data_IF_267557161207
#
_entry.id   IF_267557161207
#
_cell.length_a   1.000
_cell.length_b   1.000
_cell.length_c   1.000
_cell.angle_alpha   90.00
_cell.angle_beta   90.00
_cell.angle_gamma   90.00
#
_symmetry.space_group_name_H-M   'P 1'
#
loop_
_entity.id
_entity.type
_entity.pdbx_description
1 polymer ?
#
# COMPACT_ATOMS: atom_id res chain seq x y z
N UNK A 1 7.32 4.75 1.15
CA UNK A 1 7.74 4.80 -0.25
C UNK A 1 9.53 4.16 -0.18
N UNK A 2 10.60 4.34 0.62
CA UNK A 2 11.54 3.41 0.53
C UNK A 2 11.60 2.23 0.84
N UNK A 3 10.60 1.73 1.31
CA UNK A 3 10.49 0.06 1.33
C UNK A 3 10.05 -0.69 -0.10
N UNK A 4 9.27 0.06 -0.75
CA UNK A 4 8.79 -0.62 -2.25
C UNK A 4 9.52 -0.19 -3.09
N UNK A 5 10.79 0.48 -2.79
CA UNK A 5 11.58 1.62 -4.19
C UNK A 5 12.67 0.16 -4.24
N UNK A 6 13.02 -0.47 -2.69
CA UNK A 6 14.12 -0.98 -2.25
C UNK A 6 13.57 -2.53 -3.05
N UNK A 7 12.20 -2.85 -2.69
CA UNK A 7 12.04 -3.99 -3.30
C UNK A 7 11.85 -4.43 -4.91
N UNK A 8 11.59 -2.90 -5.29
CA UNK A 8 11.55 -2.78 -7.21
C UNK A 8 12.81 -2.62 -7.50
N UNK A 9 14.08 -2.39 -6.72
CA UNK A 9 15.29 -3.04 -7.35
C UNK A 9 15.60 -4.55 -7.21
N UNK A 10 14.78 -5.13 -5.62
CA UNK A 10 15.22 -6.23 -5.53
C UNK A 10 14.65 -7.33 -7.14
N UNK A 11 13.74 -7.18 -7.24
CA UNK A 11 12.78 -8.03 -8.15
C UNK A 11 12.73 -7.74 -9.50
N UNK A 12 12.64 -8.42 -10.11
CA UNK A 12 12.52 -8.25 -11.76
C UNK A 12 11.39 -7.86 -12.10
N UNK A 13 10.96 -7.59 -13.40
CA UNK A 13 9.24 -7.06 -13.41
C UNK A 13 8.71 -8.36 -13.48
N UNK A 14 9.00 -9.63 -13.85
CA UNK A 14 7.93 -11.08 -13.87
C UNK A 14 8.10 -11.14 -12.27
N UNK A 15 9.14 -11.30 -11.69
CA UNK A 15 8.99 -11.81 -10.06
C UNK A 15 8.50 -10.97 -9.41
N UNK A 16 8.30 -9.42 -9.65
CA UNK A 16 7.20 -8.01 -8.91
C UNK A 16 5.91 -8.94 -9.07
N UNK A 17 5.43 -9.22 -10.33
CA UNK A 17 4.04 -10.00 -10.37
C UNK A 17 3.65 -10.76 -9.99
N UNK A 18 4.70 -11.55 -8.76
CA UNK A 18 3.98 -12.72 -8.37
C UNK A 18 4.60 -12.54 -6.89
N UNK A 19 5.24 -11.94 -6.65
CA UNK A 19 5.72 -11.71 -5.04
C UNK A 19 5.28 -10.47 -4.36
N UNK A 20 4.93 -9.75 -4.96
CA UNK A 20 4.67 -8.06 -4.83
C UNK A 20 3.11 -8.21 -3.79
N UNK A 21 2.21 -9.26 -3.96
CA UNK A 21 0.56 -9.75 -3.83
C UNK A 21 1.32 -10.42 -2.23
N UNK A 22 2.14 -11.17 -2.26
CA UNK A 22 2.49 -11.80 -1.21
C UNK A 22 3.28 -11.10 0.19
N UNK A 23 4.66 -9.94 -0.75
CA UNK A 23 4.87 -9.07 0.47
C UNK A 23 3.78 -8.29 0.98
N UNK A 24 2.64 -7.78 0.18
CA UNK A 24 1.62 -7.11 0.87
C UNK A 24 0.80 -7.73 1.78
N UNK A 25 0.50 -9.14 1.47
CA UNK A 25 -0.23 -10.45 2.32
C UNK A 25 0.43 -10.25 3.62
N UNK A 26 1.54 -10.00 3.64
CA UNK A 26 2.60 -9.92 4.78
C UNK A 26 2.39 -8.50 5.76
N UNK A 27 2.65 -7.58 5.24
CA UNK A 27 2.27 -6.20 5.97
C UNK A 27 0.44 -6.74 6.42
N UNK A 28 -0.44 -6.86 5.67
CA UNK A 28 -1.58 -7.23 6.41
C UNK A 28 -1.59 -8.06 7.84
N UNK A 29 -1.12 -9.10 7.78
CA UNK A 29 -0.73 -10.22 8.42
C UNK A 29 0.22 -9.08 10.12
N UNK A 30 1.09 -8.52 9.80
CA UNK A 30 1.48 -7.49 10.55
C UNK A 30 0.71 -6.35 11.26
N UNK A 31 -0.28 -5.89 10.75
CA UNK A 31 -1.36 -5.16 10.45
C UNK A 31 -2.34 -6.34 11.49
N UNK A 32 -2.60 -6.99 11.36
CA UNK A 32 -3.24 -8.04 12.71
C UNK A 32 -2.77 -8.20 13.83
N UNK A 33 -1.62 -8.79 13.79
CA UNK A 33 -0.69 -9.67 14.97
C UNK A 33 0.07 -7.96 15.49
N UNK A 34 0.19 -7.02 14.89
CA UNK A 34 0.36 -5.64 16.00
C UNK A 34 -0.17 -4.96 16.80
N UNK A 35 -1.44 -4.53 16.24
CA UNK A 35 -2.57 -4.50 17.62
C UNK A 35 -3.34 -5.50 18.22
N UNK A 36 -3.05 -7.09 18.12
CA UNK A 36 -3.25 -8.29 18.90
C UNK A 36 -2.48 -7.78 20.31
N UNK A 37 -1.16 -7.49 19.86
CA UNK A 37 -0.45 -7.35 21.11
C UNK A 37 -0.65 -6.76 22.25
N UNK A 38 -0.58 -5.73 22.21
CA UNK A 38 -1.25 -5.05 23.36
C UNK A 38 -2.75 -5.33 23.69
N UNK A 39 -3.72 -5.75 22.77
CA UNK A 39 -4.93 -6.17 23.48
C UNK A 39 -4.95 -7.33 24.14
N UNK A 40 -4.57 -8.14 24.11
CA UNK A 40 -4.35 -9.45 25.02
C UNK A 40 -2.91 -9.23 26.10
N UNK A 41 -2.25 -8.25 26.06
CA UNK A 41 -1.39 -8.58 27.09
C UNK A 41 -0.98 -6.78 27.59
N UNK A 42 -1.81 -6.10 27.37
CA UNK A 42 -1.73 -4.56 27.78
C UNK A 42 -2.53 -4.65 29.67
N UNK A 43 -3.30 -5.30 30.02
CA UNK A 43 -3.21 -5.16 31.46
C UNK A 43 -2.33 -6.36 32.36
N UNK A 44 -1.89 -7.28 31.67
CA UNK A 44 -0.53 -7.94 32.22
C UNK A 44 1.00 -7.46 32.36
N UNK A 45 1.23 -6.78 31.76
CA UNK A 45 2.50 -6.03 31.17
C UNK A 45 2.57 -4.70 31.40
N UNK A 46 1.52 -4.09 31.20
CA UNK A 46 1.38 -2.63 31.34
C UNK A 46 2.01 -1.67 29.95
N UNK A 47 1.75 -0.43 30.04
CA UNK A 47 1.67 0.24 29.04
C UNK A 47 3.59 0.38 28.63
N UNK A 48 4.28 0.67 29.82
CA UNK A 48 5.54 0.91 29.36
C UNK A 48 6.44 -0.45 28.62
N UNK A 49 5.78 -1.45 29.32
CA UNK A 49 6.27 -2.72 28.45
C UNK A 49 6.20 -2.85 27.51
N UNK A 50 5.11 -2.73 26.89
CA UNK A 50 4.45 -2.83 25.52
C UNK A 50 5.27 -1.82 24.64
N UNK A 51 5.57 -0.64 25.16
CA UNK A 51 6.75 0.13 24.27
C UNK A 51 7.69 -0.08 24.23
N UNK A 52 8.63 -0.73 24.99
CA UNK A 52 9.78 -1.67 24.99
C UNK A 52 9.57 -2.92 24.07
N UNK A 53 8.75 -3.88 24.01
CA UNK A 53 8.17 -4.52 23.35
C UNK A 53 8.09 -4.01 21.57
N UNK A 54 7.31 -2.76 21.77
CA UNK A 54 7.65 -2.58 20.22
C UNK A 54 8.56 -1.90 20.09
N UNK A 55 9.29 -1.26 20.33
CA UNK A 55 10.75 -0.39 20.18
C UNK A 55 11.84 -1.86 19.87
N UNK A 56 11.74 -3.01 20.75
CA UNK A 56 12.65 -4.57 20.14
C UNK A 56 11.98 -5.12 18.75
N UNK A 57 10.63 -4.83 18.25
CA UNK A 57 10.11 -5.25 16.89
C UNK A 57 11.12 -4.11 16.34
N UNK A 58 10.80 -2.73 16.52
CA UNK A 58 10.96 -2.09 15.57
C UNK A 58 13.22 -2.35 15.40
N UNK A 59 13.82 -2.43 16.08
CA UNK A 59 15.16 -3.02 16.37
C UNK A 59 15.48 -4.14 15.93
N UNK A 60 14.70 -5.06 15.68
CA UNK A 60 14.04 -6.28 14.88
C UNK A 60 14.45 -6.45 13.20
N UNK A 61 14.00 -5.21 12.74
CA UNK A 61 13.78 -4.49 11.19
C UNK A 61 15.26 -4.40 11.00
N UNK A 62 16.31 -4.22 11.58
CA UNK A 62 18.14 -3.74 11.01
C UNK A 62 18.38 -5.00 11.02
N UNK A 63 18.56 -6.14 11.31
CA UNK A 63 19.44 -7.52 10.98
C UNK A 63 18.54 -7.70 9.84
N UNK A 64 17.28 -8.11 9.59
CA UNK A 64 16.63 -8.02 8.47
C UNK A 64 16.69 -7.68 7.31
N UNK A 65 17.00 -5.87 7.29
CA UNK A 65 17.42 -5.08 6.33
C UNK A 65 18.95 -5.25 5.72
N UNK A 66 19.78 -5.46 6.65
CA UNK A 66 21.05 -5.97 6.49
C UNK A 66 21.39 -7.65 5.86
N UNK A 67 20.60 -8.56 6.39
CA UNK A 67 20.24 -9.80 5.73
C UNK A 67 19.75 -9.61 4.14
N UNK A 68 18.65 -9.04 3.96
CA UNK A 68 18.16 -8.77 2.79
C UNK A 68 18.84 -8.03 1.64
N UNK A 69 19.53 -7.12 1.94
CA UNK A 69 21.08 -6.76 1.64
C UNK A 69 21.99 -7.85 1.01
N UNK A 70 22.89 -8.62 2.03
CA UNK A 70 23.19 -9.87 2.05
C UNK A 70 22.74 -10.67 1.01
N UNK A 71 21.45 -10.79 0.85
CA UNK A 71 20.98 -11.67 -0.06
C UNK A 71 20.86 -11.37 -1.41
N UNK A 72 20.65 -9.77 -1.71
CA UNK A 72 20.82 -9.03 -2.62
C UNK A 72 22.36 -9.20 -3.35
N UNK A 73 23.43 -8.95 -2.53
CA UNK A 73 24.62 -9.42 -3.21
C UNK A 73 24.93 -10.88 -3.24
N UNK A 74 24.55 -11.81 -3.22
CA UNK A 74 24.83 -13.26 -3.34
C UNK A 74 23.95 -13.63 -4.64
N UNK A 75 22.44 -12.98 -4.85
CA UNK A 75 22.28 -13.38 -5.88
C UNK A 75 22.34 -12.31 -7.01
N UNK A 76 23.01 -11.21 -6.81
CA UNK A 76 23.68 -10.57 -7.68
C UNK A 76 25.04 -10.85 -8.25
N UNK A 77 25.98 -11.48 -7.45
CA UNK A 77 26.82 -12.13 -7.66
C UNK A 77 27.31 -13.05 -8.30
N UNK A 78 25.78 -13.73 -8.54
CA UNK A 78 25.80 -15.05 -9.92
C UNK A 78 25.25 -14.18 -11.14
N UNK A 79 25.05 -12.69 -10.94
CA UNK A 79 24.67 -11.67 -11.84
C UNK A 79 25.76 -10.55 -12.54
N UNK A 80 26.97 -10.24 -11.59
CA UNK A 80 27.90 -9.82 -11.86
C UNK A 80 28.86 -9.84 -12.49
N UNK A 81 29.04 -11.25 -12.57
CA UNK A 81 30.02 -11.78 -14.04
C UNK A 81 29.39 -11.07 -15.59
N UNK A 82 28.42 -10.54 -15.53
CA UNK A 82 27.62 -10.07 -16.88
C UNK A 82 27.34 -8.63 -16.98
N UNK A 83 27.44 -7.63 -16.08
CA UNK A 83 27.05 -5.83 -16.24
C UNK A 83 27.44 -5.34 -14.84
N UNK A 84 28.55 -4.17 -14.59
CA UNK A 84 28.98 -3.10 -14.45
C UNK A 84 28.25 -2.78 -13.10
N UNK A 85 28.82 -2.54 -11.61
CA UNK A 85 28.58 -1.76 -10.65
C UNK A 85 27.67 -0.57 -10.42
N UNK A 86 26.49 -0.81 -10.01
CA UNK A 86 25.84 0.27 -9.88
C UNK A 86 26.10 0.86 -8.53
N UNK A 87 26.96 1.56 -8.29
CA UNK A 87 27.85 2.82 -7.17
C UNK A 87 27.54 3.86 -7.20
N UNK A 88 26.84 4.41 -8.19
CA UNK A 88 26.66 5.56 -8.11
C UNK A 88 25.24 6.41 -6.94
N UNK A 89 26.23 6.87 -6.36
CA UNK A 89 25.21 7.45 -5.71
C UNK A 89 24.29 8.37 -5.84
N UNK A 90 23.19 8.38 -5.89
CA UNK A 90 21.77 9.37 -6.40
C UNK A 90 21.85 10.22 -5.44
N UNK A 91 22.95 11.51 -6.35
CA UNK A 91 23.50 12.37 -6.13
C UNK A 91 22.47 13.27 -6.92
N UNK A 92 22.43 14.55 -6.35
CA UNK A 92 21.74 15.99 -6.94
C UNK A 92 20.76 17.08 -6.18
N UNK A 93 20.01 17.85 -6.72
CA UNK A 93 19.07 18.54 -6.07
C UNK A 93 17.89 18.02 -5.84
N UNK A 94 17.67 18.16 -4.29
CA UNK A 94 16.24 17.66 -3.94
C UNK A 94 14.95 17.85 -4.66
N UNK A 95 14.98 18.85 -5.15
CA UNK A 95 13.81 19.13 -6.32
C UNK A 95 13.61 19.02 -7.57
N UNK A 96 14.70 17.85 -7.73
CA UNK A 96 14.95 17.51 -9.26
C UNK A 96 13.61 16.14 -9.68
N UNK A 97 13.24 16.04 -8.12
CA UNK A 97 12.12 15.19 -8.08
C UNK A 97 10.83 15.84 -8.57
N UNK A 98 10.44 17.02 -8.79
CA UNK A 98 9.38 17.85 -8.91
C UNK A 98 9.26 18.02 -10.35
N UNK A 99 10.64 18.71 -10.76
CA UNK A 99 10.94 18.31 -12.28
C UNK A 99 10.61 17.17 -12.99
N UNK A 100 10.86 16.25 -12.94
CA UNK A 100 10.63 14.97 -13.22
C UNK A 100 9.34 14.21 -13.01
N UNK A 101 8.96 14.56 -11.93
CA UNK A 101 7.16 14.13 -11.83
C UNK A 101 6.02 15.05 -13.13
N UNK A 102 6.50 16.38 -13.22
CA UNK A 102 6.07 17.21 -14.22
C UNK A 102 6.05 16.86 -15.47
N UNK A 103 7.23 16.86 -15.71
CA UNK A 103 8.29 16.92 -17.04
C UNK A 103 7.75 15.70 -17.76
N UNK A 104 7.68 14.69 -16.69
CA UNK A 104 7.16 12.82 -17.58
C UNK A 104 5.75 12.45 -17.05
N UNK A 105 4.62 12.52 -18.63
CA UNK A 105 3.80 12.04 -18.63
C UNK A 105 2.86 11.03 -17.92
N UNK A 106 4.08 10.15 -18.20
CA UNK A 106 3.34 8.67 -17.21
C UNK A 106 3.45 8.42 -15.70
N UNK A 107 4.56 9.62 -15.18
CA UNK A 107 4.64 9.96 -13.65
C UNK A 107 3.69 10.66 -13.12
N UNK A 108 2.72 11.49 -14.28
CA UNK A 108 1.72 12.65 -13.98
C UNK A 108 0.41 11.37 -13.70
N UNK A 109 -0.01 10.70 -14.93
CA UNK A 109 -0.62 9.50 -14.40
C UNK A 109 -0.71 8.68 -13.74
N UNK A 110 0.45 8.39 -13.11
CA UNK A 110 0.51 8.04 -11.83
C UNK A 110 -0.07 8.59 -10.41
N UNK A 111 0.55 10.01 -10.38
CA UNK A 111 0.15 11.00 -9.60
C UNK A 111 -1.22 11.05 -9.43
N UNK A 112 -1.98 11.30 -10.87
CA UNK A 112 -3.25 11.91 -11.18
C UNK A 112 -4.38 10.84 -11.13
N UNK A 113 -3.74 9.37 -10.83
CA UNK A 113 -4.10 8.39 -10.74
C UNK A 113 -4.68 7.80 -8.75
N UNK A 114 -3.33 8.35 -8.40
CA UNK A 114 -3.45 8.23 -6.73
C UNK A 114 -4.22 9.33 -6.05
N UNK A 115 -4.02 10.83 -6.70
CA UNK A 115 -4.62 11.94 -6.61
C UNK A 115 -6.63 11.47 -6.34
N UNK A 116 -6.37 11.56 -7.46
CA UNK A 116 -8.00 10.74 -7.52
C UNK A 116 -8.88 9.60 -6.88
N UNK A 117 -8.04 8.53 -6.26
CA UNK A 117 -8.26 7.17 -5.70
C UNK A 117 -8.41 8.24 -4.54
N UNK A 118 -7.11 8.71 -3.99
CA UNK A 118 -7.11 9.68 -2.50
C UNK A 118 -8.63 10.25 -1.99
N UNK A 119 -9.09 11.04 -3.30
CA UNK A 119 -10.16 11.84 -2.75
C UNK A 119 -11.50 10.98 -2.80
N UNK A 120 -11.40 9.72 -3.75
CA UNK A 120 -12.60 9.20 -3.23
C UNK A 120 -12.45 7.86 -2.18
N UNK A 121 -11.41 7.95 -1.85
CA UNK A 121 -11.14 7.60 -0.84
C UNK A 121 -11.98 7.99 0.67
N UNK A 122 -11.49 9.64 0.89
CA UNK A 122 -11.91 10.50 1.50
C UNK A 122 -13.31 10.73 1.90
N UNK A 123 -14.01 10.53 0.59
CA UNK A 123 -15.21 10.73 0.53
C UNK A 123 -16.05 9.64 0.91
N UNK A 124 -15.69 8.16 0.87
CA UNK A 124 -16.27 7.03 1.38
C UNK A 124 -16.16 6.86 2.80
N UNK A 125 -15.19 7.92 3.67
CA UNK A 125 -14.45 7.65 4.50
C UNK A 125 -15.75 8.37 5.38
N UNK A 126 -15.71 9.68 4.66
CA UNK A 126 -16.68 10.54 5.18
C UNK A 126 -18.03 10.12 5.23
N UNK A 127 -18.60 9.76 4.73
CA UNK A 127 -20.03 9.53 3.69
C UNK A 127 -20.11 8.27 5.46
N UNK A 128 -19.29 6.90 5.54
CA UNK A 128 -19.06 6.34 6.72
C UNK A 128 -19.37 7.12 7.72
N UNK A 129 -18.52 7.96 8.25
CA UNK A 129 -18.70 8.56 9.50
C UNK A 129 -19.85 9.38 9.68
N UNK A 130 -20.21 9.91 8.60
CA UNK A 130 -21.70 10.35 8.76
C UNK A 130 -22.92 9.14 9.34
N UNK A 131 -23.13 8.41 8.61
CA UNK A 131 -24.07 7.37 8.94
C UNK A 131 -23.98 6.64 10.27
N UNK A 132 -22.39 6.91 10.24
CA UNK A 132 -22.15 6.10 11.83
C UNK A 132 -22.24 6.87 13.09
N UNK A 133 -22.59 8.38 12.39
CA UNK A 133 -22.86 9.27 14.03
C UNK A 133 -23.87 8.95 15.13
N UNK A 134 -24.93 8.73 13.88
CA UNK A 134 -26.52 8.25 14.45
C UNK A 134 -25.78 7.36 15.77
N UNK A 135 -25.22 6.80 15.19
CA UNK A 135 -24.87 5.33 16.56
C UNK A 135 -23.93 5.09 17.81
N UNK A 136 -24.58 4.19 18.62
CA UNK A 136 -23.50 4.45 19.93
C UNK A 136 -21.96 4.52 19.74
N UNK A 137 -21.26 4.83 20.56
CA UNK A 137 -19.82 4.57 20.92
C UNK A 137 -19.60 3.10 20.51
N UNK A 138 -20.36 2.59 21.07
CA UNK A 138 -20.11 0.43 21.40
C UNK A 138 -20.32 0.29 20.15
N UNK A 139 -21.45 0.80 19.59
CA UNK A 139 -22.18 0.39 18.00
C UNK A 139 -21.05 0.40 16.96
N UNK A 140 -20.68 1.68 17.10
CA UNK A 140 -19.07 2.09 15.82
C UNK A 140 -18.00 1.64 16.30
N UNK A 141 -17.86 1.38 17.33
CA UNK A 141 -16.39 0.90 17.81
C UNK A 141 -16.18 -0.60 17.23
N UNK A 142 -17.88 -1.71 17.87
CA UNK A 142 -18.08 -2.63 16.95
C UNK A 142 -17.98 -2.91 14.98
N UNK A 143 -18.43 -1.68 14.84
CA UNK A 143 -18.52 -1.70 13.61
C UNK A 143 -17.10 -1.24 12.66
N UNK A 144 -16.99 -0.73 13.57
CA UNK A 144 -15.08 -0.58 13.15
C UNK A 144 -14.40 -1.66 13.16
N UNK A 145 -14.27 -2.31 14.37
CA UNK A 145 -13.16 -3.37 14.37
C UNK A 145 -13.70 -4.28 13.54
N UNK A 146 -15.34 -5.27 13.23
CA UNK A 146 -15.26 -5.93 12.10
C UNK A 146 -15.00 -5.79 10.68
N UNK A 147 -15.19 -4.02 10.42
CA UNK A 147 -14.37 -3.95 8.77
C UNK A 147 -12.89 -3.98 8.70
N UNK A 148 -12.19 -3.35 10.06
CA UNK A 148 -11.09 -4.10 9.99
C UNK A 148 -10.39 -5.44 10.07
N UNK A 149 -10.97 -6.36 10.86
CA UNK A 149 -10.85 -7.76 10.61
C UNK A 149 -11.09 -8.31 9.11
N UNK A 150 -12.56 -7.98 8.93
CA UNK A 150 -12.97 -8.02 7.46
C UNK A 150 -11.97 -7.68 6.35
N UNK A 151 -11.56 -6.39 6.22
CA UNK A 151 -10.33 -6.28 5.34
C UNK A 151 -9.30 -6.68 5.69
N UNK A 152 -8.08 -6.91 6.48
CA UNK A 152 -6.99 -7.64 6.70
C UNK A 152 -7.68 -9.32 6.42
N UNK A 153 -8.42 -9.77 6.67
CA UNK A 153 -8.52 -11.48 6.09
C UNK A 153 -8.62 -11.07 4.47
N UNK A 154 -9.43 -10.64 4.31
CA UNK A 154 -9.95 -10.36 2.62
C UNK A 154 -8.31 -10.25 1.83
N UNK A 155 -7.46 -9.23 2.45
CA UNK A 155 -6.54 -8.82 1.89
C UNK A 155 -5.20 -9.75 1.99
N UNK A 156 -5.08 -10.45 3.45
CA UNK A 156 -4.57 -11.66 3.15
C UNK A 156 -4.61 -12.62 2.10
N UNK A 157 -6.06 -13.10 1.85
CA UNK A 157 -6.49 -13.92 1.19
C UNK A 157 -6.68 -13.33 -0.35
N UNK A 158 -6.52 -12.38 -0.59
CA UNK A 158 -6.72 -11.95 -2.04
C UNK A 158 -5.46 -11.88 -2.49
N UNK A 159 -4.48 -11.36 -1.71
CA UNK A 159 -2.66 -10.95 -2.12
C UNK A 159 -2.19 -12.04 -2.19
N UNK A 160 -2.79 -13.35 -1.31
CA UNK A 160 -1.91 -14.74 -1.60
C UNK A 160 -2.45 -15.81 -2.97
N UNK A 161 -3.83 -15.56 -3.23
CA UNK A 161 -4.25 -16.23 -3.99
C UNK A 161 -4.58 -15.43 -5.24
N UNK A 162 -4.84 -14.49 -5.64
CA UNK A 162 -5.78 -13.72 -6.63
C UNK A 162 -4.68 -12.80 -7.13
N UNK A 163 -4.06 -11.85 -6.47
CA UNK A 163 -3.52 -10.81 -7.18
C UNK A 163 -2.56 -11.26 -8.02
N UNK A 164 -1.76 -12.29 -7.62
CA UNK A 164 -0.47 -12.21 -8.94
C UNK A 164 -1.42 -13.54 -10.41
N UNK A 165 -2.50 -14.10 -9.79
CA UNK A 165 -2.72 -14.55 -10.98
C UNK A 165 -3.56 -13.56 -12.10
N UNK A 166 -4.32 -12.76 -11.06
CA UNK A 166 -4.42 -11.43 -11.75
C UNK A 166 -3.59 -11.03 -13.02
N UNK A 167 -2.59 -10.48 -12.26
CA UNK A 167 -1.55 -9.84 -12.89
C UNK A 167 -1.02 -10.27 -14.17
N UNK A 168 -0.56 -11.86 -13.97
CA UNK A 168 -0.28 -12.66 -15.12
C UNK A 168 -1.15 -13.03 -16.01
N UNK A 169 -2.66 -13.35 -16.11
CA UNK A 169 -3.58 -13.41 -16.79
C UNK A 169 -3.88 -12.82 -17.56
N UNK A 170 -4.19 -11.25 -16.95
CA UNK A 170 -5.14 -10.15 -17.26
C UNK A 170 -3.74 -8.89 -17.52
N UNK A 171 -2.75 -8.93 -17.33
CA UNK A 171 -1.71 -7.84 -17.49
C UNK A 171 -2.15 -6.97 -16.67
N UNK A 172 -1.09 -6.00 -16.14
CA UNK A 172 -0.62 -5.26 -15.43
C UNK A 172 -2.13 -3.91 -15.21
N UNK A 173 -2.71 -3.23 -16.83
CA UNK A 173 -3.90 -2.29 -17.16
C UNK A 173 -5.05 -2.80 -16.44
N UNK A 174 -5.74 -3.90 -16.63
CA UNK A 174 -6.71 -4.42 -16.14
C UNK A 174 -6.47 -4.70 -14.21
N UNK A 175 -5.64 -5.13 -14.11
CA UNK A 175 -5.67 -5.30 -12.42
C UNK A 175 -5.08 -3.96 -11.47
N UNK A 176 -4.71 -2.40 -12.37
CA UNK A 176 -4.81 -1.22 -11.90
C UNK A 176 -6.36 -0.89 -11.64
N UNK A 177 -7.02 -1.16 -12.98
CA UNK A 177 -8.41 -0.53 -13.24
C UNK A 177 -9.48 -1.38 -11.89
N UNK A 178 -9.36 -2.51 -11.63
CA UNK A 178 -10.30 -3.41 -11.42
C UNK A 178 -11.01 -2.68 -10.00
N UNK A 179 -9.82 -2.72 -9.24
CA UNK A 179 -10.77 -1.70 -7.77
C UNK A 179 -11.34 -0.61 -7.82
N UNK A 180 -10.90 0.75 -8.97
CA UNK A 180 -11.27 1.77 -9.06
C UNK A 180 -12.84 1.47 -9.98
N UNK A 181 -12.66 0.70 -10.92
CA UNK A 181 -14.22 -0.06 -11.30
C UNK A 181 -15.14 -0.83 -10.35
N UNK A 182 -14.63 -1.33 -9.72
CA UNK A 182 -15.51 -1.42 -8.57
C UNK A 182 -15.77 -0.91 -7.16
N UNK A 183 -15.39 0.26 -7.10
CA UNK A 183 -15.73 1.31 -5.99
C UNK A 183 -16.70 1.92 -7.37
N UNK A 184 -16.65 2.43 -8.30
CA UNK A 184 -17.85 3.08 -9.38
C UNK A 184 -19.02 2.56 -8.85
N UNK A 185 -18.85 1.40 -9.07
CA UNK A 185 -20.10 0.87 -9.43
C UNK A 185 -20.64 -0.04 -7.41
N UNK A 186 -19.58 0.24 -6.91
CA UNK A 186 -20.23 0.25 -5.65
C UNK A 186 -20.92 1.62 -5.00
N UNK A 187 -20.48 3.31 -5.80
CA UNK A 187 -20.44 4.47 -5.51
C UNK A 187 -22.36 4.49 -6.30
N UNK A 188 -22.51 4.17 -7.69
CA UNK A 188 -23.59 4.52 -8.06
C UNK A 188 -25.04 3.29 -7.61
N UNK A 189 -24.60 2.59 -6.40
CA UNK A 189 -25.13 1.75 -5.79
C UNK A 189 -25.85 2.29 -4.49
N UNK A 190 -24.94 3.65 -4.41
CA UNK A 190 -24.54 4.10 -2.93
C UNK A 190 -25.55 5.16 -3.14
N UNK A 191 -25.86 5.89 -4.53
CA UNK A 191 -26.59 6.99 -5.10
C UNK A 191 -27.76 6.39 -5.03
N UNK A 192 -28.25 5.27 -5.22
CA UNK A 192 -29.13 4.88 -5.33
C UNK A 192 -30.15 4.63 -3.96
N UNK A 193 -29.25 4.03 -3.40
CA UNK A 193 -29.64 3.02 -2.18
C UNK A 193 -28.65 3.85 -1.13
N UNK A 194 -28.58 4.63 -0.46
CA UNK A 194 -27.72 5.56 0.66
C UNK A 194 -27.82 4.84 2.29
N UNK A 195 -27.54 2.96 2.51
CA UNK A 195 -27.65 2.64 3.41
C UNK A 195 -26.50 2.21 4.30
N UNK A 196 -26.27 1.85 5.57
CA UNK A 196 -25.05 2.09 6.10
C UNK A 196 -24.35 0.38 5.77
N UNK A 197 -25.41 -0.58 5.44
CA UNK A 197 -24.51 -1.68 4.89
C UNK A 197 -23.60 -1.50 3.47
N UNK A 198 -24.28 -0.98 2.82
CA UNK A 198 -23.68 -0.39 1.21
C UNK A 198 -22.79 0.27 1.72
N UNK A 199 -22.29 1.22 2.23
CA UNK A 199 -21.08 2.17 2.90
C UNK A 199 -19.92 1.15 3.68
N UNK A 200 -20.39 0.36 4.07
CA UNK A 200 -19.64 -0.93 4.75
C UNK A 200 -19.13 -1.80 3.96
N UNK A 201 -19.75 -2.49 3.22
CA UNK A 201 -19.46 -2.98 2.07
C UNK A 201 -18.24 -2.48 0.97
N UNK A 202 -18.42 -1.20 0.84
CA UNK A 202 -17.62 -0.38 -0.05
C UNK A 202 -16.27 0.35 0.31
N UNK A 203 -16.41 0.45 1.72
CA UNK A 203 -15.23 0.53 2.01
C UNK A 203 -14.59 -0.83 2.56
N UNK A 204 -15.31 -1.86 2.89
CA UNK A 204 -13.94 -3.43 3.13
C UNK A 204 -13.14 -3.45 1.66
N UNK A 205 -14.27 -3.34 0.63
CA UNK A 205 -13.83 -3.80 -0.67
C UNK A 205 -12.74 -2.97 -1.34
N UNK A 206 -12.46 -1.46 -1.30
CA UNK A 206 -11.80 -0.23 -1.22
C UNK A 206 -10.35 -0.57 -0.69
N UNK A 207 -10.45 -0.86 0.63
CA UNK A 207 -9.51 -0.70 1.14
C UNK A 207 -8.72 -2.39 1.64
N UNK A 208 -9.62 -3.35 1.54
CA UNK A 208 -8.93 -4.56 1.01
C UNK A 208 -8.12 -4.73 -0.43
N UNK A 209 -9.23 -4.05 -1.80
CA UNK A 209 -8.64 -4.54 -2.61
C UNK A 209 -7.31 -3.60 -2.97
N UNK A 210 -7.34 -1.96 -1.91
CA UNK A 210 -6.23 -1.15 -1.90
C UNK A 210 -4.90 -2.08 -1.50
N UNK A 211 -4.78 -2.81 -0.41
CA UNK A 211 -3.98 -3.49 0.30
C UNK A 211 -3.62 -4.80 -0.80
N UNK A 212 -4.08 -5.43 -1.25
CA UNK A 212 -3.94 -6.85 -1.61
C UNK A 212 -3.52 -6.31 -3.32
N UNK A 213 -4.12 -5.33 -4.46
CA UNK A 213 -4.83 -5.63 -5.66
C UNK A 213 -3.62 -3.98 -6.02
N UNK A 214 -4.51 -3.25 -5.62
CA UNK A 214 -3.97 -1.77 -6.19
C UNK A 214 -2.66 -0.96 -5.91
N UNK A 215 -2.44 -1.44 -4.16
CA UNK A 215 -1.11 -0.54 -4.47
C UNK A 215 -0.03 -1.40 -4.79
N UNK A 216 0.37 -2.91 -4.36
CA UNK A 216 1.19 -3.71 -5.12
C UNK A 216 1.37 -3.66 -6.51
N UNK A 217 0.43 -3.52 -7.55
CA UNK A 217 0.43 -3.47 -8.71
C UNK A 217 0.77 -2.07 -9.29
N UNK A 218 0.17 -0.61 -8.30
CA UNK A 218 0.56 0.86 -8.69
C UNK A 218 2.36 0.52 -8.61
N UNK A 219 3.31 -0.02 -7.25
CA UNK A 219 4.41 -0.36 -7.18
C UNK A 219 5.08 -1.02 -8.21
N UNK A 220 4.41 -1.66 -9.19
CA UNK A 220 4.97 -2.90 -10.01
C UNK A 220 5.11 -1.67 -11.46
N UNK A 221 4.32 -0.57 -11.83
CA UNK A 221 4.25 0.58 -12.50
C UNK A 221 6.05 0.69 -12.36
N UNK A 222 6.61 1.70 -11.33
CA UNK A 222 7.37 2.31 -10.85
C UNK A 222 8.91 1.07 -11.62
N UNK A 223 9.17 -0.26 -11.22
CA UNK A 223 9.65 -1.32 -11.97
C UNK A 223 10.30 -0.70 -13.79
N UNK A 224 9.08 0.04 -14.19
CA UNK A 224 9.69 0.05 -15.66
C UNK A 224 10.48 1.76 -15.94
N UNK A 225 10.34 2.42 -14.41
CA UNK A 225 11.17 3.59 -14.34
C UNK A 225 12.42 3.28 -14.59
N UNK A 226 13.15 4.31 -14.65
CA UNK A 226 14.58 4.21 -14.09
C UNK A 226 15.33 4.19 -12.71
N UNK A 227 16.07 4.23 -12.27
CA UNK A 227 16.54 4.16 -10.73
C UNK A 227 16.43 5.60 -10.79
N UNK A 228 16.99 6.65 -11.23
CA UNK A 228 17.40 7.74 -10.66
C UNK A 228 15.94 8.56 -10.43
N UNK A 229 15.27 8.43 -11.19
CA UNK A 229 14.07 9.17 -11.25
C UNK A 229 13.02 8.43 -10.27
N UNK A 230 13.06 6.98 -9.99
CA UNK A 230 12.40 6.20 -9.54
C UNK A 230 12.67 6.84 -8.12
N UNK A 231 13.67 7.04 -7.31
CA UNK A 231 14.09 7.50 -6.09
C UNK A 231 13.55 8.79 -5.98
N UNK A 232 13.87 9.87 -7.11
CA UNK A 232 13.41 11.24 -6.91
C UNK A 232 12.13 11.40 -6.81
N UNK A 233 11.49 11.22 -8.11
CA UNK A 233 9.93 11.31 -8.44
C UNK A 233 9.12 10.62 -7.67
N UNK A 234 9.43 9.56 -6.92
CA UNK A 234 8.45 9.02 -5.93
C UNK A 234 7.79 9.30 -4.97
N UNK A 235 9.10 9.81 -4.25
CA UNK A 235 8.68 10.37 -3.34
C UNK A 235 7.52 11.77 -3.37
N UNK A 236 8.20 12.57 -4.35
CA UNK A 236 7.36 13.72 -4.74
C UNK A 236 5.86 13.11 -4.72
N UNK A 237 5.48 12.25 -5.65
CA UNK A 237 4.45 11.64 -6.03
C UNK A 237 3.72 10.96 -4.67
N UNK A 238 4.32 10.78 -3.96
CA UNK A 238 3.87 9.65 -2.34
C UNK A 238 3.34 11.32 -1.57
N UNK A 239 3.98 11.94 -1.74
CA UNK A 239 3.79 12.98 -0.97
C UNK A 239 2.85 14.38 -1.23
N UNK A 240 2.91 14.43 -2.56
CA UNK A 240 1.72 15.29 -3.48
C UNK A 240 0.62 15.15 -3.74
N UNK A 241 1.15 13.83 -4.29
CA UNK A 241 -0.72 13.03 -4.60
C UNK A 241 -1.91 12.80 -3.18
N UNK A 242 -1.01 12.23 -2.04
CA UNK A 242 -1.61 11.67 -0.78
C UNK A 242 -2.03 12.80 -0.29
N UNK A 243 -1.23 13.62 0.14
CA UNK A 243 -1.52 14.59 1.23
C UNK A 243 -2.34 15.99 0.09
N UNK A 244 -2.19 16.15 -1.03
CA UNK A 244 -3.27 16.72 -1.76
C UNK A 244 -4.30 16.29 -1.70
N UNK A 245 -4.73 15.22 -2.27
CA UNK A 245 -5.71 14.49 -1.93
C UNK A 245 -6.86 14.69 -1.01
N UNK A 246 -5.96 13.85 0.35
CA UNK A 246 -6.63 14.55 1.61
C UNK A 246 -6.83 15.82 1.90
N UNK A 247 -5.83 17.18 1.65
CA UNK A 247 -6.10 17.97 1.87
C UNK A 247 -7.56 18.96 1.03
N UNK A 248 -7.72 18.45 -0.05
CA UNK A 248 -8.69 18.90 -1.12
C UNK A 248 -10.03 18.32 -0.48
N UNK A 249 -10.31 17.41 -0.46
CA UNK A 249 -11.78 16.79 -0.38
C UNK A 249 -11.48 16.50 1.48
N UNK A 250 -10.84 16.89 2.08
CA UNK A 250 -11.31 17.19 3.94
C UNK A 250 -11.78 18.41 4.36
#
# INVERSE_FOLDING_TARGET
SVFWSFMSELFSKEQSGRLFGIIAAGASVGGLVGPSVPAFFSASLGTDNLMLIASAMLLMTIPIIFHLQTLKLTASGERLLATTPPTETIGGNPLAGFKLFFSNPYLLCIGLFIFLYTGISSFVYFELKNLLGELTRTERTAIWAQMDLAVNVLSISTGLLVTGRIVSKFGMPITIALIPVAICFGLLVLAISPFLGAVVIVQIVRRAGNYAVTRPAREMLFTRVDRETRFKAKPVIDIVAYRGGDMLMA
#
